data_IF_428869589723
#
_entry.id   IF_428869589723
#
_cell.length_a   1.000
_cell.length_b   1.000
_cell.length_c   1.000
_cell.angle_alpha   90.00
_cell.angle_beta   90.00
_cell.angle_gamma   90.00
#
_symmetry.space_group_name_H-M   'P 1'
#
loop_
_entity.id
_entity.type
_entity.pdbx_description
1 polymer ?
#
# COMPACT_ATOMS: atom_id res chain seq x y z
N UNK A 1 -8.21 -10.65 8.90
CA UNK A 1 -8.49 -10.11 7.61
C UNK A 1 -7.29 -10.34 6.66
N UNK A 2 -7.76 -10.82 5.76
CA UNK A 2 -6.59 -11.14 4.66
C UNK A 2 -7.08 -10.96 2.90
N UNK A 3 -5.83 -10.58 2.87
CA UNK A 3 -6.34 -10.30 0.82
C UNK A 3 -5.56 -11.04 0.34
N UNK A 4 -6.00 -11.73 -1.27
CA UNK A 4 -5.47 -12.61 -1.88
C UNK A 4 -5.84 -12.14 -3.19
N UNK A 5 -4.12 -12.47 -3.72
CA UNK A 5 -4.53 -12.37 -5.52
C UNK A 5 -3.79 -13.92 -6.04
N UNK A 6 -3.81 -13.71 -6.96
CA UNK A 6 -3.05 -14.64 -7.51
C UNK A 6 -1.67 -15.31 -7.19
N UNK A 7 -0.82 -14.48 -7.01
CA UNK A 7 0.50 -14.92 -6.52
C UNK A 7 0.79 -14.30 -4.80
N UNK A 8 -0.27 -13.24 -4.23
CA UNK A 8 0.12 -12.86 -2.84
C UNK A 8 -1.28 -13.14 -1.61
N UNK A 9 -0.12 -12.56 -0.93
CA UNK A 9 -0.67 -12.39 0.66
C UNK A 9 -0.77 -10.95 0.90
N UNK A 10 -1.92 -10.56 1.52
CA UNK A 10 -1.73 -9.01 1.40
C UNK A 10 -2.53 -8.81 2.71
N UNK A 11 -1.63 -8.83 4.48
CA UNK A 11 -2.36 -9.24 5.30
C UNK A 11 -1.84 -7.75 5.90
N UNK A 12 -2.86 -7.19 7.09
CA UNK A 12 -2.40 -5.63 7.74
C UNK A 12 -1.07 -6.04 8.61
N UNK A 13 -0.46 -4.72 8.91
CA UNK A 13 0.69 -5.09 9.70
C UNK A 13 0.13 -4.82 11.23
N UNK A 14 0.56 -6.03 12.14
CA UNK A 14 0.49 -6.29 13.08
C UNK A 14 1.36 -6.87 14.27
N UNK A 15 1.37 -6.51 15.67
CA UNK A 15 2.43 -6.86 16.39
C UNK A 15 2.92 -8.23 15.66
N UNK A 16 2.23 -9.16 15.53
CA UNK A 16 2.54 -10.50 14.98
C UNK A 16 2.96 -10.66 13.67
N UNK A 17 2.29 -9.92 12.76
CA UNK A 17 3.25 -10.01 11.31
C UNK A 17 4.40 -9.27 11.13
N UNK A 18 4.65 -8.32 12.10
CA UNK A 18 5.82 -7.51 12.21
C UNK A 18 6.56 -8.06 12.23
N UNK A 19 6.38 -9.14 13.59
CA UNK A 19 7.51 -10.28 14.09
C UNK A 19 7.93 -11.48 13.16
N UNK A 20 7.14 -11.72 12.43
CA UNK A 20 7.34 -12.74 11.65
C UNK A 20 7.86 -11.92 10.12
N UNK A 21 7.73 -10.44 10.08
CA UNK A 21 8.54 -9.86 8.95
C UNK A 21 10.22 -9.54 9.09
N UNK A 22 9.77 -9.30 10.61
CA UNK A 22 11.76 -8.88 11.18
C UNK A 22 11.96 -10.57 11.25
N UNK A 23 11.50 -11.43 11.67
CA UNK A 23 12.35 -13.01 11.35
C UNK A 23 13.26 -13.05 9.62
N UNK A 24 12.50 -12.58 9.36
CA UNK A 24 12.88 -12.16 7.24
C UNK A 24 14.19 -11.19 6.96
N UNK A 25 14.26 -10.57 7.89
CA UNK A 25 15.13 -9.53 7.86
C UNK A 25 14.58 -8.53 6.79
N UNK A 26 13.47 -8.43 7.29
CA UNK A 26 12.73 -7.32 6.18
C UNK A 26 12.99 -5.93 7.09
N UNK A 27 12.96 -4.70 6.66
CA UNK A 27 12.47 -3.66 7.06
C UNK A 27 12.13 -2.72 7.41
N UNK A 28 10.85 -2.60 8.66
CA UNK A 28 9.71 -2.23 8.34
C UNK A 28 9.60 -1.10 8.66
N UNK A 29 10.84 -0.25 9.01
CA UNK A 29 10.60 1.07 8.95
C UNK A 29 9.42 1.96 9.99
N UNK A 30 9.61 2.91 10.99
CA UNK A 30 8.84 3.78 11.26
C UNK A 30 7.48 3.84 11.00
N UNK A 31 7.22 4.06 9.84
CA UNK A 31 5.93 4.20 9.29
C UNK A 31 5.23 3.11 9.87
N UNK A 32 5.40 1.53 9.70
CA UNK A 32 5.04 0.42 10.04
C UNK A 32 4.93 0.63 11.90
N UNK A 33 6.27 0.84 11.93
CA UNK A 33 5.93 0.73 13.67
C UNK A 33 5.16 1.55 14.40
N UNK A 34 4.74 2.69 13.83
CA UNK A 34 3.89 3.92 14.49
C UNK A 34 2.57 3.35 14.39
N UNK A 35 2.24 2.44 12.93
CA UNK A 35 1.03 2.49 12.30
C UNK A 35 0.52 0.78 13.97
N UNK A 36 1.07 -0.11 14.01
CA UNK A 36 0.84 -1.33 14.96
C UNK A 36 0.63 -0.57 16.19
N UNK A 37 1.51 0.77 16.59
CA UNK A 37 0.94 1.29 18.08
C UNK A 37 0.06 1.90 18.02
N UNK A 38 -0.53 2.93 16.91
CA UNK A 38 -1.64 3.40 17.12
C UNK A 38 -3.04 2.66 16.52
N UNK A 39 -2.86 1.21 16.36
CA UNK A 39 -3.62 0.40 16.43
C UNK A 39 -4.12 0.36 17.90
N UNK A 40 -3.30 -0.42 18.48
CA UNK A 40 -3.20 -0.57 19.56
C UNK A 40 -4.77 0.55 20.57
N UNK A 41 -3.94 2.03 19.87
CA UNK A 41 -5.48 2.87 20.86
C UNK A 41 -6.35 3.23 20.04
N UNK A 42 -6.38 2.88 19.13
CA UNK A 42 -7.64 2.54 17.89
C UNK A 42 -7.55 1.39 16.57
N UNK A 43 -8.88 0.32 17.15
CA UNK A 43 -8.68 -0.59 16.04
C UNK A 43 -8.98 -0.36 14.52
N UNK A 44 -9.87 0.65 14.77
CA UNK A 44 -10.15 1.10 13.48
C UNK A 44 -9.58 1.18 12.72
N UNK A 45 -8.42 1.66 12.72
CA UNK A 45 -7.32 2.55 12.30
C UNK A 45 -6.81 0.61 10.93
N UNK A 46 -6.56 -0.41 11.87
CA UNK A 46 -6.02 -1.39 11.10
C UNK A 46 -5.99 -1.59 9.93
N UNK A 47 -7.35 -1.96 8.81
CA UNK A 47 -7.00 -1.66 7.61
C UNK A 47 -6.68 -0.17 6.74
N UNK A 48 -6.32 0.72 7.74
CA UNK A 48 -6.13 2.00 6.48
C UNK A 48 -4.38 2.70 6.98
N UNK A 49 -3.71 1.59 7.36
CA UNK A 49 -2.49 2.17 7.26
C UNK A 49 -1.68 1.36 6.48
N UNK A 50 -0.64 -0.02 6.91
CA UNK A 50 0.64 -0.52 6.20
C UNK A 50 0.06 -1.83 6.27
N UNK A 51 0.09 -2.87 5.23
CA UNK A 51 0.27 -4.15 4.86
C UNK A 51 1.22 -4.53 4.09
N UNK A 52 1.31 -5.88 4.94
CA UNK A 52 3.05 -6.94 4.36
C UNK A 52 2.16 -7.49 2.82
N UNK A 53 3.11 -7.20 2.00
CA UNK A 53 2.81 -7.94 0.57
C UNK A 53 3.61 -9.41 0.35
N UNK A 54 2.97 -10.51 0.63
CA UNK A 54 3.65 -11.95 0.92
C UNK A 54 3.60 -12.81 -0.53
N UNK A 55 4.19 -13.32 -1.07
CA UNK A 55 4.51 -13.85 -1.97
C UNK A 55 4.61 -15.50 -1.55
N UNK A 56 3.30 -16.00 -2.03
CA UNK A 56 2.38 -17.72 -1.81
C UNK A 56 3.54 -18.25 -2.11
N UNK A 57 4.45 -18.74 -3.25
CA UNK A 57 5.42 -19.57 -3.39
C UNK A 57 6.06 -19.78 -2.01
N UNK A 58 6.66 -18.76 -1.41
CA UNK A 58 7.59 -19.02 -0.57
C UNK A 58 7.64 -18.13 0.49
N UNK A 59 6.52 -17.60 1.11
CA UNK A 59 6.01 -16.73 2.23
C UNK A 59 6.92 -15.42 1.93
N UNK A 60 7.81 -15.10 1.63
CA UNK A 60 8.67 -13.91 1.32
C UNK A 60 8.34 -12.93 1.43
N UNK A 61 8.35 -11.88 2.21
CA UNK A 61 7.52 -10.56 2.56
C UNK A 61 8.31 -9.92 1.49
N UNK A 62 7.38 -9.25 0.45
CA UNK A 62 8.36 -8.74 -0.93
C UNK A 62 8.46 -6.84 -0.71
N UNK A 63 7.34 -6.53 0.33
CA UNK A 63 7.33 -5.64 0.39
C UNK A 63 5.99 -4.75 1.34
N UNK A 64 5.23 -3.27 1.19
CA UNK A 64 4.37 -3.10 2.38
C UNK A 64 3.55 -1.86 1.28
N UNK A 65 2.15 -1.98 1.39
CA UNK A 65 1.98 -1.00 0.80
C UNK A 65 0.92 -0.62 1.84
N UNK A 66 0.04 0.66 1.76
CA UNK A 66 -0.89 0.74 2.41
C UNK A 66 -1.42 1.86 2.44
N UNK A 67 -2.36 2.71 3.51
CA UNK A 67 -3.19 4.19 3.72
C UNK A 67 -2.18 4.97 4.20
N UNK A 68 -2.52 6.30 4.10
CA UNK A 68 -2.00 7.17 5.40
C UNK A 68 -3.39 7.99 6.27
N UNK A 69 -4.27 6.32 6.41
CA UNK A 69 -4.92 6.44 7.79
C UNK A 69 -6.36 6.87 6.93
N UNK A 70 -7.41 7.11 7.99
CA UNK A 70 -8.48 6.68 7.45
C UNK A 70 -9.03 8.02 6.50
N UNK A 71 -10.33 7.14 5.40
CA UNK A 71 -11.10 8.24 4.84
C UNK A 71 -11.40 9.52 5.69
N UNK A 72 -10.89 10.74 4.80
CA UNK A 72 -11.35 12.08 5.29
C UNK A 72 -12.80 12.26 5.23
N UNK A 73 -13.26 13.03 5.27
CA UNK A 73 -14.27 13.68 5.42
C UNK A 73 -14.46 13.53 3.89
N UNK A 74 -14.11 14.02 2.83
CA UNK A 74 -14.54 14.02 1.30
C UNK A 74 -14.02 12.46 1.03
N UNK A 75 -14.34 11.69 1.80
CA UNK A 75 -13.98 9.85 1.35
C UNK A 75 -12.55 9.98 0.63
N UNK A 76 -11.83 10.05 0.73
CA UNK A 76 -10.08 10.29 -0.17
C UNK A 76 -9.45 9.67 1.41
N UNK A 77 -8.74 8.81 1.10
CA UNK A 77 -7.57 7.76 1.23
C UNK A 77 -6.58 7.95 0.03
N UNK A 78 -4.92 8.39 0.38
CA UNK A 78 -3.50 8.30 -0.17
C UNK A 78 -3.53 7.26 0.26
N UNK A 79 -2.48 6.21 -1.06
CA UNK A 79 -2.05 5.26 -1.24
C UNK A 79 -0.56 5.23 -1.21
N UNK A 80 0.15 4.53 -0.93
CA UNK A 80 1.82 4.32 -0.23
C UNK A 80 2.03 2.90 -0.90
N UNK A 81 3.39 2.83 -1.33
CA UNK A 81 3.90 1.89 -1.35
C UNK A 81 5.40 1.87 -1.95
N UNK A 82 6.03 0.20 -1.17
CA UNK A 82 7.77 0.04 -1.32
C UNK A 82 7.75 -1.45 -1.33
N UNK A 83 8.57 -1.40 -2.08
CA UNK A 83 8.73 -3.44 -2.37
C UNK A 83 10.89 -3.27 -2.39
N UNK A 84 11.06 -4.22 -1.93
CA UNK A 84 12.45 -4.65 -2.51
C UNK A 84 12.69 -4.69 -3.89
N UNK A 85 14.06 -4.01 -3.66
CA UNK A 85 14.65 -3.58 -5.39
C UNK A 85 14.86 -4.67 -6.21
N UNK A 86 14.74 -6.21 -5.05
CA UNK A 86 15.11 -7.46 -6.72
C UNK A 86 14.04 -7.82 -6.88
N UNK A 87 12.62 -7.44 -6.15
CA UNK A 87 11.35 -7.64 -6.84
C UNK A 87 10.40 -6.81 -7.86
N UNK A 88 11.47 -5.72 -7.87
CA UNK A 88 10.72 -4.69 -8.99
C UNK A 88 10.49 -5.40 -10.45
N UNK A 89 10.01 -4.92 -11.27
CA UNK A 89 9.64 -4.87 -12.85
C UNK A 89 8.73 -6.63 -12.50
N UNK A 90 8.36 -6.76 -11.59
CA UNK A 90 8.01 -8.64 -12.16
C UNK A 90 6.69 -8.22 -11.68
N UNK A 91 5.59 -7.09 -11.59
CA UNK A 91 4.04 -6.90 -11.89
C UNK A 91 3.72 -6.65 -10.31
N UNK A 92 4.47 -7.07 -9.44
CA UNK A 92 4.04 -7.82 -7.80
C UNK A 92 3.19 -6.22 -7.08
N UNK A 93 3.67 -5.11 -7.58
CA UNK A 93 3.24 -3.76 -6.69
C UNK A 93 2.22 -3.58 -7.89
N UNK A 94 1.30 -3.73 -8.90
CA UNK A 94 0.45 -3.47 -9.60
C UNK A 94 -0.55 -4.76 -8.85
N UNK A 95 -0.16 -5.43 -8.85
CA UNK A 95 -0.87 -6.71 -8.38
C UNK A 95 -1.54 -6.19 -7.23
N UNK A 96 -0.79 -6.22 -6.14
CA UNK A 96 -0.95 -6.32 -4.91
C UNK A 96 -1.68 -4.75 -4.79
N UNK A 97 -1.47 -3.36 -5.11
CA UNK A 97 -2.25 -2.11 -4.70
C UNK A 97 -3.28 -2.51 -5.93
N UNK A 98 -3.54 -3.13 -6.71
CA UNK A 98 -4.64 -3.54 -7.24
C UNK A 98 -6.10 -3.81 -6.36
N UNK A 99 -5.48 -4.57 -5.72
CA UNK A 99 -6.21 -5.84 -4.42
C UNK A 99 -6.77 -4.66 -3.66
N UNK A 100 -5.65 -3.69 -3.25
CA UNK A 100 -5.76 -2.66 -2.01
C UNK A 100 -6.56 -2.41 -1.97
N UNK A 101 -6.74 -1.23 -3.81
CA UNK A 101 -7.95 -0.25 -3.75
C UNK A 101 -9.20 -0.88 -4.37
N UNK A 102 -9.18 -2.15 -4.98
CA UNK A 102 -10.70 -2.78 -5.04
C UNK A 102 -11.38 -3.03 -3.25
N UNK A 103 -10.37 -3.53 -3.07
CA UNK A 103 -10.99 -3.78 -1.49
C UNK A 103 -11.11 -2.21 -0.72
N UNK A 104 -10.68 -1.03 -0.91
CA UNK A 104 -11.04 0.16 -0.31
C UNK A 104 -12.27 0.50 -1.25
N UNK A 105 -12.77 0.40 -1.65
CA UNK A 105 -13.98 0.97 -3.21
C UNK A 105 -14.50 0.02 -2.48
N UNK A 106 -14.48 -1.06 -1.91
CA UNK A 106 -15.68 -2.50 -1.74
C UNK A 106 -16.57 -1.66 -0.30
N UNK A 107 -15.13 -1.17 0.79
CA UNK A 107 -16.22 -0.78 1.67
C UNK A 107 -17.25 0.42 1.82
N UNK A 108 -17.19 1.02 0.72
CA UNK A 108 -18.29 2.18 0.97
C UNK A 108 -17.90 3.41 1.27
N UNK A 109 -16.46 3.34 1.82
CA UNK A 109 -16.20 4.43 2.91
C UNK A 109 -15.06 5.14 2.07
N UNK A 110 -14.69 4.89 0.37
CA UNK A 110 -13.82 5.53 -0.03
C UNK A 110 -14.26 5.77 -1.29
N UNK A 111 -14.07 6.97 -2.06
CA UNK A 111 -14.92 7.04 -3.30
C UNK A 111 -13.57 7.97 -4.21
N UNK A 112 -12.37 8.39 -3.46
CA UNK A 112 -11.06 8.60 -4.06
C UNK A 112 -10.06 8.49 -3.53
N UNK A 113 -8.94 7.84 -4.29
CA UNK A 113 -7.65 7.32 -3.95
C UNK A 113 -6.80 8.14 -4.55
N UNK A 114 -5.55 9.11 -3.37
CA UNK A 114 -4.77 10.11 -4.07
C UNK A 114 -3.47 9.32 -4.27
N UNK A 115 -2.55 9.69 -4.43
CA UNK A 115 -0.98 9.24 -4.29
C UNK A 115 0.38 10.74 -5.36
N UNK A 116 1.45 10.29 -5.08
CA UNK A 116 2.08 11.18 -5.39
C UNK A 116 3.37 9.98 -5.51
N UNK A 117 4.44 10.64 -6.30
CA UNK A 117 5.48 10.16 -7.26
C UNK A 117 6.60 11.00 -7.28
N UNK A 118 7.89 10.72 -7.08
CA UNK A 118 8.66 11.61 -7.34
C UNK A 118 9.14 11.64 -8.90
N UNK A 119 9.16 13.04 -9.42
CA UNK A 119 9.15 13.09 -11.06
C UNK A 119 9.66 11.89 -12.00
N UNK A 120 10.92 11.39 -11.13
CA UNK A 120 12.36 11.08 -12.41
C UNK A 120 11.53 9.13 -11.55
N UNK A 121 11.16 9.16 -10.69
CA UNK A 121 10.40 7.60 -10.12
C UNK A 121 10.06 7.20 -11.70
N UNK A 122 10.35 6.61 -12.49
CA UNK A 122 9.95 5.83 -13.24
C UNK A 122 9.11 4.42 -12.80
N UNK A 123 9.73 4.18 -11.99
CA UNK A 123 8.96 2.65 -11.95
C UNK A 123 7.56 2.94 -11.07
N UNK A 124 7.82 3.57 -10.03
CA UNK A 124 6.49 3.96 -9.92
C UNK A 124 5.19 5.17 -10.67
N UNK A 125 6.04 5.80 -11.30
CA UNK A 125 4.75 5.98 -12.37
C UNK A 125 4.14 5.10 -13.61
N UNK A 126 5.03 4.50 -14.08
CA UNK A 126 4.45 2.77 -14.52
C UNK A 126 3.38 2.20 -13.78
N UNK A 127 3.71 2.12 -12.59
CA UNK A 127 2.82 1.45 -11.58
C UNK A 127 0.97 2.04 -11.65
N UNK A 128 1.71 3.41 -11.20
CA UNK A 128 0.02 3.86 -11.23
C UNK A 128 -0.51 4.19 -12.41
N UNK A 129 0.01 4.32 -13.67
CA UNK A 129 -0.92 4.21 -14.58
C UNK A 129 -1.05 2.90 -15.27
N UNK A 130 -0.50 1.62 -14.85
CA UNK A 130 -1.13 0.67 -14.86
C UNK A 130 -2.28 0.69 -13.45
N UNK A 131 -2.49 1.34 -13.25
CA UNK A 131 -3.83 1.01 -12.05
C UNK A 131 -4.60 2.29 -12.99
N UNK A 132 -4.42 2.65 -13.59
CA UNK A 132 -5.17 4.05 -14.72
C UNK A 132 -5.35 4.89 -13.54
N UNK A 133 -4.74 5.48 -12.69
CA UNK A 133 -4.60 6.90 -11.79
C UNK A 133 -4.30 7.79 -12.96
N UNK A 134 -4.93 9.00 -12.97
CA UNK A 134 -4.90 10.08 -13.55
C UNK A 134 -3.93 10.92 -12.96
N UNK A 135 -2.94 11.25 -13.66
CA UNK A 135 -2.04 12.95 -13.18
C UNK A 135 -3.15 14.18 -12.98
N UNK A 136 -2.93 14.68 -11.39
CA UNK A 136 -3.73 15.65 -11.60
C UNK A 136 -2.59 17.23 -11.58
N UNK A 137 -1.73 16.96 -11.79
CA UNK A 137 -0.07 18.26 -11.54
C UNK A 137 0.91 17.99 -11.06
N UNK A 138 1.56 18.73 -10.78
CA UNK A 138 3.33 18.26 -10.45
C UNK A 138 3.42 19.45 -9.76
N UNK A 139 4.38 19.52 -9.02
CA UNK A 139 5.33 20.23 -8.12
C UNK A 139 6.66 20.22 -8.58
N UNK A 140 7.52 21.15 -7.53
CA UNK A 140 9.10 20.77 -8.40
C UNK A 140 9.80 19.74 -8.11
N UNK A 141 9.02 18.57 -7.40
CA UNK A 141 9.82 17.54 -7.09
C UNK A 141 8.96 16.21 -7.10
N UNK A 142 7.27 16.33 -7.23
CA UNK A 142 6.51 15.62 -7.23
C UNK A 142 5.30 15.34 -8.19
N UNK A 143 4.79 14.47 -8.84
CA UNK A 143 3.24 14.04 -8.99
C UNK A 143 2.53 13.87 -8.61
N UNK A 144 1.51 14.44 -8.90
CA UNK A 144 -0.17 14.18 -7.56
C UNK A 144 -0.79 13.12 -8.81
N UNK A 145 -1.35 12.39 -7.83
CA UNK A 145 -2.60 11.49 -8.85
C UNK A 145 -3.49 11.20 -8.22
N UNK A 146 -4.88 10.74 -8.74
CA UNK A 146 -5.84 10.14 -8.15
C UNK A 146 -6.64 8.82 -9.27
N UNK A 147 -7.67 8.34 -8.23
CA UNK A 147 -8.33 7.08 -9.21
C UNK A 147 -9.31 7.58 -7.90
N UNK A 148 -10.76 8.29 -9.16
CA UNK A 148 -11.88 8.06 -8.40
C UNK A 148 -12.61 6.64 -8.68
N UNK A 149 -13.49 6.54 -7.93
CA UNK A 149 -14.29 5.38 -7.95
C UNK A 149 -15.15 4.81 -9.04
#
# INVERSE_FOLDING_TARGET
>A
MKLETERLYIVPCTEESIHVANEQGYNSGPHIVGHVENVKQDKDLLPWGAWYVIRKEDDIVLGDIGFKGKPNEEHTVEVGYGFIEKYWNKGYATEAVSELINWAFQTGEVEMIIAETLLENESSIRVLEKLHMKRMGTTETMINWKLEK
#
